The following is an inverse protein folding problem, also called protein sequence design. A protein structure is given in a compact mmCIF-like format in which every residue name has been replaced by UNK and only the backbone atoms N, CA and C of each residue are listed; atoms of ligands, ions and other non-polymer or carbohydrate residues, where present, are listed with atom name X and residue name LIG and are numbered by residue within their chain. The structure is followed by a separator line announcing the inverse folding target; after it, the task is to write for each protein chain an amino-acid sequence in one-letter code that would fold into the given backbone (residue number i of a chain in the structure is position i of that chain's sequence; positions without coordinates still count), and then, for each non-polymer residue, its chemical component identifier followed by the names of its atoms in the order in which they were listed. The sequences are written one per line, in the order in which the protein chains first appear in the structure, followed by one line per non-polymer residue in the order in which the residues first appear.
data_IF_383036014782
#
_entry.id   IF_383036014782
#
_cell.length_a   1.000
_cell.length_b   1.000
_cell.length_c   1.000
_cell.angle_alpha   90.00
_cell.angle_beta   90.00
_cell.angle_gamma   90.00
#
_symmetry.space_group_name_H-M   'P 1'
#
loop_
_entity.id
_entity.type
_entity.pdbx_description
1 polymer ?
#
# COMPACT_ATOMS: atom_id res chain seq x y z
N UNK A 1 -7.27 -32.59 -13.81
CA UNK A 1 -5.64 -32.57 -13.39
C UNK A 1 -4.80 -31.91 -14.02
N UNK A 2 -4.52 -30.39 -13.37
CA UNK A 2 -3.39 -30.12 -14.21
C UNK A 2 -2.06 -30.64 -13.43
N UNK A 3 -1.42 -31.33 -15.04
CA UNK A 3 0.14 -31.99 -14.88
C UNK A 3 0.94 -30.65 -14.06
N UNK A 4 1.15 -31.06 -13.16
CA UNK A 4 2.41 -29.93 -12.45
C UNK A 4 3.82 -30.00 -12.46
N UNK A 5 4.02 -30.68 -13.83
CA UNK A 5 5.25 -31.69 -14.56
C UNK A 5 5.75 -30.25 -15.41
N UNK A 6 4.56 -28.87 -15.89
CA UNK A 6 5.22 -28.17 -16.78
C UNK A 6 4.56 -26.58 -16.15
N UNK A 7 4.48 -26.33 -15.42
CA UNK A 7 4.12 -25.37 -14.45
C UNK A 7 5.77 -24.23 -14.58
N UNK A 8 5.77 -23.35 -15.27
CA UNK A 8 6.85 -22.26 -15.19
C UNK A 8 7.19 -22.43 -13.62
N UNK A 9 8.70 -22.04 -13.08
CA UNK A 9 8.97 -22.59 -11.69
C UNK A 9 8.67 -21.33 -10.93
N UNK A 10 8.11 -20.11 -11.44
CA UNK A 10 7.42 -18.99 -10.40
C UNK A 10 5.84 -19.74 -10.17
N UNK A 11 5.13 -20.59 -10.62
CA UNK A 11 4.08 -21.30 -10.28
C UNK A 11 3.97 -22.33 -9.68
N UNK A 12 5.36 -23.54 -9.56
CA UNK A 12 5.32 -24.08 -8.96
C UNK A 12 5.29 -24.51 -7.57
N UNK A 13 5.53 -22.78 -6.76
CA UNK A 13 6.06 -22.69 -5.40
C UNK A 13 4.18 -22.61 -4.59
N UNK A 14 3.11 -22.70 -6.02
CA UNK A 14 1.60 -21.99 -5.25
C UNK A 14 1.07 -23.63 -4.74
N UNK A 15 1.35 -23.24 -3.04
CA UNK A 15 0.66 -24.51 -2.41
C UNK A 15 -0.95 -24.54 -2.43
N UNK A 16 -1.16 -25.84 -3.40
CA UNK A 16 -2.79 -26.12 -3.66
C UNK A 16 -3.31 -26.80 -2.76
N UNK A 17 -2.33 -27.64 -1.71
CA UNK A 17 -2.70 -28.75 -0.37
C UNK A 17 -3.65 -27.59 0.17
N UNK A 18 -3.65 -26.54 0.78
CA UNK A 18 -3.99 -25.24 1.62
C UNK A 18 -5.64 -24.72 1.15
N UNK A 19 -6.05 -24.44 0.17
CA UNK A 19 -7.20 -24.64 -0.93
C UNK A 19 -8.28 -25.94 -0.57
N UNK A 20 -7.30 -27.06 -1.03
CA UNK A 20 -8.26 -28.92 -0.91
C UNK A 20 -8.70 -28.76 0.76
N UNK A 21 -7.62 -28.94 1.97
CA UNK A 21 -8.07 -28.63 2.86
C UNK A 21 -8.82 -27.56 3.75
N UNK A 22 -8.97 -26.06 3.33
CA UNK A 22 -10.31 -25.15 3.33
C UNK A 22 -11.60 -25.47 2.58
N UNK A 23 -11.43 -26.20 1.36
CA UNK A 23 -12.48 -26.69 1.22
C UNK A 23 -13.44 -27.68 2.01
N UNK A 24 -12.80 -28.59 2.43
CA UNK A 24 -13.09 -29.48 3.09
C UNK A 24 -13.59 -28.92 4.79
N UNK A 25 -12.92 -28.30 5.08
CA UNK A 25 -13.37 -27.37 6.19
C UNK A 25 -14.60 -26.32 6.01
N UNK A 26 -14.71 -25.84 4.93
CA UNK A 26 -15.91 -25.06 4.61
C UNK A 26 -17.12 -25.87 4.42
N UNK A 27 -16.86 -27.22 3.56
CA UNK A 27 -18.39 -28.04 3.44
C UNK A 27 -18.69 -28.42 4.96
N UNK A 28 -17.58 -28.87 6.06
CA UNK A 28 -17.83 -29.12 7.00
C UNK A 28 -18.87 -28.12 7.74
N UNK A 29 -18.01 -26.61 8.14
CA UNK A 29 -18.94 -25.63 8.72
C UNK A 29 -20.40 -25.33 7.73
N UNK A 30 -20.64 -25.62 6.78
CA UNK A 30 -21.57 -25.28 5.72
C UNK A 30 -22.92 -26.32 6.51
N UNK A 31 -22.48 -27.94 6.52
CA UNK A 31 -23.32 -28.86 7.02
C UNK A 31 -23.36 -28.35 9.09
N UNK A 32 -23.16 -27.76 9.85
CA UNK A 32 -22.79 -27.33 10.83
C UNK A 32 -24.33 -26.22 10.90
N UNK A 33 -23.49 -25.31 9.87
CA UNK A 33 -24.65 -24.03 9.90
C UNK A 33 -25.94 -24.50 9.20
N UNK A 34 -26.01 -25.88 8.49
CA UNK A 34 -27.46 -26.44 8.06
C UNK A 34 -28.19 -26.83 8.79
N UNK A 35 -27.12 -27.35 9.68
CA UNK A 35 -28.21 -28.55 11.39
C UNK A 35 -28.48 -27.05 12.61
N UNK A 36 -27.85 -26.01 12.22
CA UNK A 36 -28.13 -24.96 13.21
C UNK A 36 -29.69 -24.10 12.81
N UNK A 37 -29.64 -23.75 11.66
CA UNK A 37 -31.02 -22.95 10.90
C UNK A 37 -32.01 -24.12 10.92
N UNK A 38 -31.87 -25.74 10.88
CA UNK A 38 -33.08 -26.60 11.25
C UNK A 38 -32.88 -26.86 12.12
N UNK A 39 -32.25 -26.22 13.56
CA UNK A 39 -32.57 -26.74 14.74
C UNK A 39 -33.38 -25.06 14.95
N UNK A 40 -33.17 -24.41 14.60
CA UNK A 40 -34.11 -22.89 14.66
C UNK A 40 -35.65 -22.83 14.60
N UNK A 41 -35.79 -23.75 13.30
CA UNK A 41 -37.36 -24.57 12.72
C UNK A 41 -37.96 -25.26 13.33
N UNK A 42 -37.19 -26.03 14.28
CA UNK A 42 -37.87 -26.91 14.94
C UNK A 42 -37.96 -26.46 16.80
N UNK A 43 -37.31 -25.19 16.60
CA UNK A 43 -37.51 -24.91 18.10
C UNK A 43 -38.43 -24.47 19.44
N UNK A 44 -40.03 -24.65 18.44
CA UNK A 44 -40.94 -24.78 19.24
C UNK A 44 -41.53 -26.02 19.67
N UNK A 45 -41.01 -27.38 18.95
CA UNK A 45 -41.20 -29.01 19.56
C UNK A 45 -40.89 -29.34 20.31
N UNK A 46 -39.46 -28.11 21.10
CA UNK A 46 -38.71 -28.89 22.16
C UNK A 46 -38.68 -27.83 23.58
N UNK A 47 -38.17 -28.93 24.58
CA UNK A 47 -38.05 -28.10 25.74
C UNK A 47 -36.89 -27.10 25.71
N UNK A 48 -36.73 -25.87 26.26
CA UNK A 48 -36.31 -24.27 25.81
C UNK A 48 -34.48 -25.01 26.59
N UNK A 49 -34.42 -25.34 27.12
CA UNK A 49 -33.08 -26.34 27.81
C UNK A 49 -32.43 -27.22 27.16
N UNK A 50 -32.90 -28.34 26.72
CA UNK A 50 -32.95 -29.35 25.46
C UNK A 50 -32.12 -28.80 23.96
N UNK A 51 -33.35 -27.97 23.82
CA UNK A 51 -32.66 -26.89 22.73
C UNK A 51 -31.18 -26.16 22.30
N UNK A 52 -31.33 -25.33 23.98
CA UNK A 52 -30.18 -24.55 24.39
C UNK A 52 -29.07 -25.64 24.33
N UNK A 53 -29.09 -26.81 24.88
CA UNK A 53 -27.60 -27.49 25.41
C UNK A 53 -27.36 -28.03 23.60
N UNK A 54 -27.90 -28.47 22.79
CA UNK A 54 -27.67 -29.11 21.74
C UNK A 54 -27.48 -27.78 20.24
N UNK A 55 -27.74 -26.86 20.42
CA UNK A 55 -27.69 -25.29 19.95
C UNK A 55 -26.19 -25.12 20.56
N UNK A 56 -25.71 -25.20 21.47
CA UNK A 56 -24.59 -24.43 22.04
C UNK A 56 -23.56 -25.53 21.88
N UNK A 57 -23.92 -27.09 21.48
CA UNK A 57 -22.71 -28.16 20.90
C UNK A 57 -22.50 -28.05 19.62
N UNK A 58 -23.47 -27.39 18.52
CA UNK A 58 -23.42 -27.15 17.50
C UNK A 58 -22.53 -26.05 17.18
N UNK A 59 -22.38 -25.04 18.04
CA UNK A 59 -22.31 -23.65 18.13
C UNK A 59 -20.63 -24.06 18.16
N UNK A 60 -20.14 -24.87 19.09
CA UNK A 60 -18.84 -25.31 19.24
C UNK A 60 -18.37 -25.67 18.77
N UNK A 61 -18.84 -26.83 18.05
CA UNK A 61 -18.32 -26.89 16.84
C UNK A 61 -18.14 -26.32 15.82
N UNK A 62 -18.80 -25.70 15.15
CA UNK A 62 -18.70 -24.52 14.30
C UNK A 62 -17.25 -23.59 14.56
N UNK A 63 -17.89 -23.13 15.60
CA UNK A 63 -16.14 -22.30 16.68
C UNK A 63 -15.15 -22.99 16.21
N UNK A 64 -14.53 -24.51 16.63
CA UNK A 64 -13.70 -25.05 16.33
C UNK A 64 -13.35 -25.65 15.04
N UNK A 65 -14.21 -25.40 14.03
CA UNK A 65 -13.67 -25.47 12.71
C UNK A 65 -13.32 -24.38 12.25
N UNK A 66 -14.27 -23.43 12.46
CA UNK A 66 -13.56 -21.60 12.21
C UNK A 66 -11.77 -21.63 12.26
N UNK A 67 -11.82 -21.62 13.36
CA UNK A 67 -10.20 -21.50 14.22
C UNK A 67 -9.69 -22.85 13.69
N UNK A 68 -9.91 -23.60 12.90
CA UNK A 68 -8.58 -24.55 11.88
C UNK A 68 -9.06 -23.84 11.04
N UNK A 69 -9.77 -23.39 10.26
CA UNK A 69 -9.71 -22.73 8.74
C UNK A 69 -8.97 -21.66 8.91
N UNK A 70 -9.21 -20.76 10.03
CA UNK A 70 -8.31 -19.34 10.49
C UNK A 70 -6.75 -19.22 9.79
N UNK A 71 -5.79 -20.15 10.22
CA UNK A 71 -4.17 -20.61 9.70
C UNK A 71 -4.32 -20.64 8.34
N UNK A 72 -5.22 -21.26 7.72
CA UNK A 72 -5.20 -21.91 6.30
C UNK A 72 -5.54 -20.83 5.43
N UNK A 73 -7.15 -20.35 6.04
CA UNK A 73 -6.91 -19.08 5.09
C UNK A 73 -5.72 -17.75 5.49
N UNK A 74 -5.12 -17.55 6.19
CA UNK A 74 -3.68 -16.59 6.04
C UNK A 74 -2.88 -17.44 5.15
N UNK A 75 -2.78 -18.62 5.25
CA UNK A 75 -1.57 -19.62 4.23
C UNK A 75 -2.14 -19.13 2.83
N UNK A 76 -3.64 -19.20 2.56
CA UNK A 76 -4.10 -19.15 1.40
C UNK A 76 -4.14 -17.45 0.87
N UNK A 77 -4.25 -16.73 1.45
CA UNK A 77 -4.04 -15.35 1.13
C UNK A 77 -2.48 -14.72 0.64
N UNK A 78 -1.96 -15.77 1.99
CA UNK A 78 -0.27 -15.34 1.05
C UNK A 78 0.08 -16.17 -0.41
N UNK A 79 -0.59 -17.42 -0.35
CA UNK A 79 0.15 -18.02 -1.51
C UNK A 79 -0.74 -17.34 -2.89
N UNK A 80 -1.95 -16.51 -2.80
CA UNK A 80 -2.54 -15.73 -3.20
C UNK A 80 -1.75 -14.96 -4.27
N UNK A 81 -1.39 -14.16 -2.76
CA UNK A 81 -0.16 -12.81 -3.36
C UNK A 81 1.06 -12.94 -4.00
N UNK A 82 1.46 -14.26 -3.77
CA UNK A 82 2.71 -14.97 -4.88
C UNK A 82 2.23 -15.27 -6.47
N UNK A 83 1.17 -15.71 -6.15
CA UNK A 83 0.34 -16.14 -7.83
C UNK A 83 0.23 -15.18 -8.37
N UNK A 84 -0.90 -14.05 -7.93
CA UNK A 84 -0.73 -12.57 -8.56
C UNK A 84 0.46 -12.00 -8.90
N UNK A 85 1.85 -11.94 -7.46
CA UNK A 85 3.09 -11.61 -8.59
C UNK A 85 3.65 -12.32 -9.41
N UNK A 86 3.27 -13.61 -9.31
CA UNK A 86 3.80 -14.58 -10.52
C UNK A 86 3.11 -14.23 -11.73
N UNK A 87 1.61 -13.99 -11.40
CA UNK A 87 1.16 -13.35 -13.23
C UNK A 87 1.20 -12.00 -13.42
N UNK A 88 1.25 -10.96 -12.86
CA UNK A 88 2.25 -9.85 -12.80
C UNK A 88 3.63 -9.99 -13.62
N UNK A 89 4.40 -11.09 -13.72
CA UNK A 89 5.33 -10.93 -13.83
C UNK A 89 5.59 -11.91 -15.49
N UNK A 90 4.87 -12.51 -15.30
CA UNK A 90 4.31 -13.15 -16.71
C UNK A 90 4.19 -12.30 -17.56
N UNK A 91 3.05 -11.28 -17.28
CA UNK A 91 2.28 -10.57 -18.30
C UNK A 91 3.00 -9.50 -18.29
N UNK A 92 4.31 -8.81 -17.87
CA UNK A 92 5.18 -7.70 -18.54
C UNK A 92 6.04 -8.58 -18.90
N UNK A 93 6.35 -9.77 -18.66
CA UNK A 93 7.79 -10.73 -19.72
C UNK A 93 7.28 -10.66 -20.82
N UNK A 94 5.20 -11.19 -21.49
CA UNK A 94 4.94 -11.19 -22.46
C UNK A 94 5.14 -10.12 -23.24
N UNK A 95 4.94 -8.98 -22.67
CA UNK A 95 4.87 -7.85 -23.37
C UNK A 95 6.06 -7.51 -23.87
N UNK A 96 6.92 -7.53 -22.99
CA UNK A 96 8.48 -7.01 -23.04
C UNK A 96 8.75 -8.19 -24.35
N UNK A 97 8.47 -9.04 -24.60
CA UNK A 97 8.58 -10.12 -25.65
C UNK A 97 7.82 -10.17 -26.97
N UNK A 98 6.64 -8.84 -26.88
CA UNK A 98 6.40 -8.47 -28.13
C UNK A 98 6.65 -7.31 -28.53
N UNK A 99 7.52 -6.49 -27.60
CA UNK A 99 8.85 -5.27 -27.86
C UNK A 99 9.38 -6.26 -29.17
N UNK A 100 10.17 -6.90 -28.47
CA UNK A 100 11.59 -7.60 -28.97
C UNK A 100 11.08 -7.86 -30.37
N UNK A 101 9.97 -8.26 -30.64
CA UNK A 101 9.16 -8.60 -32.13
C UNK A 101 8.96 -7.78 -32.93
N UNK A 102 8.51 -6.16 -32.21
CA UNK A 102 8.84 -5.11 -33.45
C UNK A 102 10.10 -4.41 -33.21
N UNK A 103 10.77 -4.88 -32.97
CA UNK A 103 12.21 -4.20 -32.57
C UNK A 103 12.91 -5.10 -33.81
N UNK A 104 12.96 -6.52 -33.84
CA UNK A 104 13.16 -7.18 -34.99
C UNK A 104 12.63 -6.87 -36.27
N UNK A 105 11.62 -6.61 -36.37
CA UNK A 105 10.78 -6.22 -37.56
C UNK A 105 11.53 -5.11 -38.06
N UNK A 106 11.65 -3.90 -37.61
CA UNK A 106 12.10 -2.66 -37.73
C UNK A 106 13.70 -3.15 -37.79
N UNK A 107 14.36 -3.79 -37.04
CA UNK A 107 15.96 -3.86 -37.24
C UNK A 107 16.12 -4.46 -38.50
N UNK A 108 15.20 -5.47 -39.32
CA UNK A 108 14.99 -6.30 -40.33
C UNK A 108 14.62 -5.13 -41.76
N UNK A 109 13.77 -3.89 -41.56
CA UNK A 109 13.41 -3.14 -42.08
C UNK A 109 14.57 -1.87 -42.58
N UNK A 110 15.48 -1.95 -41.72
CA UNK A 110 16.96 -1.38 -41.96
C UNK A 110 17.94 -2.23 -42.48
N UNK A 111 17.41 -3.56 -42.81
CA UNK A 111 18.58 -4.45 -43.49
C UNK A 111 19.88 -5.27 -42.20
N UNK A 112 19.60 -5.47 -40.94
CA UNK A 112 20.16 -5.67 -40.27
C UNK A 112 20.37 -7.40 -40.34
N UNK A 113 19.56 -7.84 -40.86
CA UNK A 113 19.32 -9.68 -41.77
C UNK A 113 19.05 -9.53 -42.44
N UNK A 114 19.31 -10.88 -43.10
CA UNK A 114 18.81 -11.80 -44.09
C UNK A 114 17.52 -12.49 -43.71
N UNK A 115 16.85 -12.76 -44.66
CA UNK A 115 15.39 -13.42 -44.64
C UNK A 115 15.56 -14.36 -43.87
N UNK A 116 16.87 -15.37 -43.79
CA UNK A 116 16.56 -16.13 -43.34
C UNK A 116 17.00 -16.64 -41.66
N UNK A 117 18.21 -15.41 -41.36
CA UNK A 117 18.36 -14.78 -39.90
C UNK A 117 17.03 -14.26 -39.33
N UNK A 118 16.16 -13.19 -40.27
CA UNK A 118 15.39 -12.96 -39.27
C UNK A 118 14.30 -13.69 -39.43
N UNK A 119 13.89 -14.69 -40.16
CA UNK A 119 12.62 -16.10 -39.73
C UNK A 119 13.12 -16.36 -39.24
N UNK A 120 14.71 -17.55 -38.65
CA UNK A 120 14.69 -17.99 -37.17
C UNK A 120 14.62 -16.98 -35.86
N UNK A 121 15.03 -15.69 -35.77
CA UNK A 121 14.73 -14.77 -34.85
C UNK A 121 13.01 -14.71 -34.72
N UNK A 122 12.43 -14.56 -35.46
CA UNK A 122 11.38 -14.44 -35.30
C UNK A 122 9.93 -15.68 -34.89
N UNK A 123 10.66 -16.88 -35.36
CA UNK A 123 10.42 -17.91 -34.60
C UNK A 123 10.58 -18.07 -33.13
N UNK A 124 11.50 -17.61 -32.41
CA UNK A 124 12.20 -18.16 -31.56
C UNK A 124 11.32 -17.00 -30.48
N UNK A 125 10.84 -15.67 -30.47
CA UNK A 125 9.91 -14.86 -30.38
C UNK A 125 8.82 -15.55 -30.27
N UNK A 126 8.24 -16.17 -31.35
CA UNK A 126 6.59 -16.66 -31.62
C UNK A 126 6.79 -17.87 -30.93
N UNK A 127 7.78 -18.91 -30.31
CA UNK A 127 7.83 -19.78 -29.35
C UNK A 127 7.77 -19.01 -27.97
N UNK A 128 8.67 -18.37 -27.58
CA UNK A 128 8.70 -17.24 -26.57
C UNK A 128 7.22 -16.56 -25.98
N UNK A 129 6.50 -16.06 -26.53
CA UNK A 129 5.32 -15.54 -26.59
C UNK A 129 4.45 -16.98 -26.55
N UNK A 130 4.13 -18.10 -26.83
CA UNK A 130 3.23 -19.12 -26.93
C UNK A 130 3.51 -19.75 -25.94
N UNK A 131 4.91 -19.97 -24.98
CA UNK A 131 4.93 -20.55 -23.84
C UNK A 131 5.03 -19.89 -22.68
N UNK A 132 4.82 -18.35 -22.67
CA UNK A 132 4.42 -17.49 -21.71
C UNK A 132 2.80 -17.15 -22.02
N UNK A 133 2.22 -17.26 -23.03
CA UNK A 133 0.48 -17.56 -23.10
C UNK A 133 0.00 -18.47 -22.24
N UNK A 134 1.06 -20.07 -22.25
CA UNK A 134 0.43 -20.85 -21.88
C UNK A 134 0.36 -20.80 -20.36
N UNK A 135 2.18 -20.18 -19.99
CA UNK A 135 2.14 -19.92 -18.83
C UNK A 135 1.23 -18.80 -17.69
N UNK A 136 0.28 -17.91 -18.69
CA UNK A 136 -0.61 -17.36 -18.20
C UNK A 136 -1.65 -17.73 -18.05
N UNK A 137 -2.39 -18.36 -18.45
CA UNK A 137 -3.63 -19.34 -18.54
C UNK A 137 -3.51 -20.04 -17.48
N UNK A 138 -2.00 -21.04 -17.48
CA UNK A 138 -2.00 -21.98 -16.40
C UNK A 138 -2.33 -21.23 -14.76
N UNK A 139 -1.74 -20.10 -14.62
CA UNK A 139 -1.46 -18.91 -13.62
C UNK A 139 -3.13 -18.73 -13.70
N UNK A 140 -3.63 -18.35 -14.29
CA UNK A 140 -5.36 -17.70 -14.23
C UNK A 140 -6.30 -19.34 -14.02
N UNK A 141 -5.91 -20.52 -14.36
CA UNK A 141 -6.72 -21.49 -13.90
C UNK A 141 -6.11 -21.90 -12.62
N UNK A 142 -4.92 -21.61 -11.81
CA UNK A 142 -4.80 -21.69 -10.10
C UNK A 142 -5.62 -20.82 -9.96
N UNK A 143 -5.71 -19.23 -10.08
CA UNK A 143 -6.32 -17.66 -10.00
C UNK A 143 -7.83 -18.59 -9.45
N UNK A 144 -8.40 -19.22 -10.64
CA UNK A 144 -10.06 -20.32 -10.68
C UNK A 144 -10.22 -20.96 -9.30
N UNK A 145 -8.97 -21.23 -8.80
CA UNK A 145 -9.00 -22.46 -7.87
C UNK A 145 -9.52 -22.07 -6.52
N UNK A 146 -8.43 -21.06 -6.05
CA UNK A 146 -8.42 -20.23 -4.92
C UNK A 146 -10.12 -19.53 -4.81
N UNK A 147 -10.73 -18.77 -6.30
CA UNK A 147 -12.08 -18.12 -6.25
C UNK A 147 -13.13 -18.81 -5.99
N UNK A 148 -12.61 -20.48 -6.03
CA UNK A 148 -13.47 -21.97 -5.49
C UNK A 148 -14.28 -22.12 -4.07
N UNK A 149 -13.36 -21.12 -3.17
CA UNK A 149 -13.36 -21.78 -2.11
C UNK A 149 -13.17 -20.19 -1.24
N UNK A 150 -12.83 -19.22 -2.12
CA UNK A 150 -13.48 -17.67 -1.27
C UNK A 150 -14.96 -17.16 -1.88
N UNK A 151 -15.35 -16.27 -1.83
CA UNK A 151 -16.67 -15.54 -2.13
C UNK A 151 -16.21 -14.97 -3.20
N UNK A 152 -14.63 -14.03 -2.91
CA UNK A 152 -14.33 -13.20 -3.84
C UNK A 152 -13.24 -12.83 -3.86
N UNK A 153 -12.22 -11.92 -4.98
CA UNK A 153 -11.16 -11.86 -4.90
C UNK A 153 -10.75 -10.91 -3.71
N UNK A 154 -11.69 -10.18 -3.12
CA UNK A 154 -11.37 -9.13 -2.39
C UNK A 154 -10.60 -9.46 -1.02
N UNK A 155 -11.66 -11.01 -0.54
CA UNK A 155 -11.43 -11.80 0.44
C UNK A 155 -10.22 -11.81 0.65
N UNK A 156 -9.44 -12.87 -0.80
CA UNK A 156 -8.03 -12.95 -0.75
C UNK A 156 -7.20 -11.84 -0.60
N UNK A 157 -7.84 -10.47 -1.04
CA UNK A 157 -6.81 -9.00 -0.68
C UNK A 157 -7.22 -8.70 0.18
N UNK A 158 -7.41 -8.34 1.46
CA UNK A 158 -7.89 -8.05 2.95
C UNK A 158 -6.72 -8.78 3.53
N UNK A 159 -5.17 -8.21 3.79
CA UNK A 159 -4.41 -8.24 4.53
C UNK A 159 -4.46 -8.24 5.84
N UNK A 160 -5.62 -7.87 6.57
CA UNK A 160 -5.59 -7.40 8.25
C UNK A 160 -7.02 -6.99 8.22
N UNK A 161 -8.21 -8.00 7.78
CA UNK A 161 -9.22 -8.16 8.85
C UNK A 161 -9.73 -9.01 8.98
N UNK A 162 -10.44 -9.37 10.25
CA UNK A 162 -10.86 -10.41 10.56
C UNK A 162 -11.80 -10.28 10.40
N UNK A 163 -12.28 -10.34 8.90
CA UNK A 163 -13.87 -9.79 8.11
C UNK A 163 -15.35 -10.30 9.37
N UNK A 164 -15.95 -9.40 8.70
CA UNK A 164 -17.23 -9.02 9.96
C UNK A 164 -18.07 -10.68 10.44
N UNK A 165 -17.67 -11.47 11.46
CA UNK A 165 -18.97 -12.35 11.75
C UNK A 165 -19.65 -11.75 11.45
N UNK A 166 -20.69 -11.91 10.22
CA UNK A 166 -21.97 -11.92 10.39
C UNK A 166 -22.97 -12.04 11.19
N UNK A 167 -22.71 -11.06 12.20
CA UNK A 167 -23.67 -11.26 13.20
C UNK A 167 -25.08 -10.28 12.70
N UNK A 168 -25.97 -10.85 12.24
CA UNK A 168 -26.93 -10.38 12.19
C UNK A 168 -27.54 -9.43 13.64
N UNK A 169 -27.67 -8.29 12.83
CA UNK A 169 -28.18 -7.13 14.09
C UNK A 169 -29.76 -8.13 14.55
N UNK A 170 -29.43 -8.18 15.73
CA UNK A 170 -30.85 -8.43 16.48
C UNK A 170 -31.25 -7.25 17.16
N UNK A 171 -32.47 -6.54 16.66
CA UNK A 171 -33.22 -5.55 17.25
C UNK A 171 -33.18 -5.71 19.20
N UNK A 172 -32.32 -4.35 19.50
CA UNK A 172 -32.39 -4.20 20.97
C UNK A 172 -34.01 -4.24 21.39
N UNK A 173 -34.34 -5.35 22.47
CA UNK A 173 -35.56 -4.96 23.48
C UNK A 173 -35.86 -3.61 23.74
N UNK A 174 -36.50 -2.94 23.51
CA UNK A 174 -36.97 -2.22 24.66
C UNK A 174 -37.10 -2.34 26.04
N UNK A 175 -36.52 -1.89 27.03
CA UNK A 175 -36.97 -2.04 28.78
C UNK A 175 -37.08 -0.75 29.34
N UNK A 176 -38.22 -0.09 29.81
CA UNK A 176 -38.25 1.26 29.69
C UNK A 176 -37.30 2.08 31.41
N UNK A 177 -36.90 3.20 31.66
CA UNK A 177 -36.56 3.84 32.76
C UNK A 177 -35.55 3.83 33.30
N UNK A 178 -34.73 4.55 33.78
CA UNK A 178 -34.44 4.72 35.04
C UNK A 178 -33.55 6.30 34.71
N UNK A 179 -33.91 7.25 35.69
CA UNK A 179 -33.73 9.04 35.78
C UNK A 179 -32.07 9.37 35.44
N UNK A 180 -32.33 10.65 34.98
CA UNK A 180 -31.26 11.17 35.13
C UNK A 180 -30.77 11.78 36.21
N UNK A 181 -29.36 12.65 36.20
CA UNK A 181 -28.60 13.06 37.53
C UNK A 181 -28.83 14.50 37.21
N UNK A 182 -29.04 15.60 38.43
CA UNK A 182 -29.53 16.84 38.51
C UNK A 182 -27.63 17.50 38.00
N UNK A 183 -27.78 18.86 38.36
CA UNK A 183 -26.70 19.74 37.69
C UNK A 183 -26.33 20.40 39.26
N UNK A 184 -24.64 20.52 38.91
CA UNK A 184 -23.63 21.55 39.94
C UNK A 184 -24.39 23.11 40.59
N UNK A 185 -23.95 23.59 41.34
CA UNK A 185 -24.30 25.09 41.56
C UNK A 185 -23.55 26.24 41.62
N UNK A 186 -23.67 27.91 41.36
CA UNK A 186 -22.48 28.46 40.83
C UNK A 186 -21.89 29.14 41.82
N UNK A 187 -20.95 29.62 40.99
CA UNK A 187 -19.54 30.34 42.28
C UNK A 187 -19.60 31.56 42.37
N UNK A 188 -19.74 32.26 43.72
CA UNK A 188 -19.41 33.50 43.70
C UNK A 188 -18.03 34.58 43.54
N UNK A 189 -18.27 35.56 43.22
CA UNK A 189 -16.92 36.05 43.33
C UNK A 189 -15.97 36.85 44.04
N UNK A 190 -15.09 37.39 43.50
CA UNK A 190 -13.70 37.87 43.99
C UNK A 190 -13.48 39.09 44.87
N UNK A 191 -13.20 39.56 46.22
CA UNK A 191 -12.22 40.57 46.76
C UNK A 191 -10.98 40.03 47.59
N UNK A 192 -9.95 40.88 47.08
CA UNK A 192 -8.37 40.36 47.92
C UNK A 192 -9.06 42.00 49.25
N UNK A 193 -7.53 42.23 49.53
CA UNK A 193 -6.88 41.68 50.95
C UNK A 193 -6.81 42.84 52.06
N UNK A 194 -6.10 43.00 52.82
CA UNK A 194 -4.84 42.69 53.03
C UNK A 194 -4.12 41.78 54.37
N UNK A 195 -2.94 41.44 54.21
CA UNK A 195 -1.51 41.73 55.59
C UNK A 195 -1.10 40.25 56.28
N UNK A 196 0.29 39.94 56.09
CA UNK A 196 0.93 39.84 57.34
C UNK A 196 1.84 38.45 56.59
N UNK A 197 3.71 38.99 55.83
CA UNK A 197 4.54 38.14 56.09
C UNK A 197 5.25 37.85 58.02
N UNK A 198 6.55 37.50 58.15
CA UNK A 198 7.20 36.98 57.00
C UNK A 198 7.35 35.26 57.55
N UNK A 199 8.48 34.78 56.95
CA UNK A 199 9.53 33.89 57.05
C UNK A 199 10.27 32.78 56.26
N UNK A 200 11.16 33.33 54.52
CA UNK A 200 12.31 32.59 55.01
C UNK A 200 12.42 31.44 54.77
N UNK A 201 12.86 30.79 53.59
CA UNK A 201 13.97 30.80 52.77
C UNK A 201 14.75 29.81 51.94
N UNK A 202 15.09 29.72 50.71
CA UNK A 202 16.12 30.91 49.91
C UNK A 202 16.15 30.44 48.47
N UNK A 203 16.01 31.55 47.67
CA UNK A 203 16.68 31.38 46.55
C UNK A 203 17.87 32.59 45.88
N UNK A 204 19.22 31.78 45.53
CA UNK A 204 19.69 32.81 44.67
C UNK A 204 19.54 32.72 43.60
N UNK A 205 19.97 33.78 43.28
CA UNK A 205 20.11 34.52 42.20
C UNK A 205 21.12 35.15 41.61
N UNK A 206 21.63 34.97 40.28
CA UNK A 206 23.31 35.27 39.47
C UNK A 206 22.46 35.93 38.27
N UNK A 207 22.05 36.49 38.35
CA UNK A 207 22.39 38.06 37.50
C UNK A 207 23.05 37.85 35.26
N UNK A 208 21.81 37.80 35.00
CA UNK A 208 21.71 38.52 33.60
C UNK A 208 23.84 39.62 33.42
N UNK A 209 24.17 39.11 32.92
CA UNK A 209 25.15 39.51 31.73
C UNK A 209 24.49 39.40 30.07
N UNK A 210 24.72 40.78 29.73
CA UNK A 210 24.48 40.93 28.78
C UNK A 210 25.69 41.14 27.47
N UNK A 211 25.37 40.60 26.10
CA UNK A 211 26.32 41.15 25.03
C UNK A 211 26.85 39.68 24.80
N UNK A 212 27.41 39.57 23.59
CA UNK A 212 26.98 39.97 22.24
C UNK A 212 26.72 38.75 20.93
N UNK A 213 25.82 39.09 20.29
CA UNK A 213 25.55 38.22 18.78
C UNK A 213 26.86 38.19 18.33
N UNK A 214 26.78 36.65 17.90
CA UNK A 214 27.86 36.09 16.59
C UNK A 214 27.26 36.53 15.63
N UNK A 215 28.33 36.81 14.33
CA UNK A 215 28.00 37.35 13.33
C UNK A 215 26.99 36.57 12.00
N UNK A 216 26.39 37.80 10.80
CA UNK A 216 25.99 37.30 9.94
C UNK A 216 27.28 36.96 9.07
N UNK A 217 27.30 36.10 8.33
CA UNK A 217 28.11 35.78 7.24
C UNK A 217 27.35 36.32 6.06
N UNK A 218 28.17 36.63 4.91
CA UNK A 218 27.43 37.65 4.04
C UNK A 218 26.17 36.87 2.73
N UNK A 219 25.30 37.22 2.55
CA UNK A 219 24.64 36.84 0.97
C UNK A 219 26.31 36.70 0.29
N UNK A 220 25.67 35.93 -0.79
CA UNK A 220 26.39 36.11 -1.77
C UNK A 220 26.34 37.35 -2.93
N UNK A 221 27.10 37.98 -3.43
CA UNK A 221 26.47 39.22 -4.13
C UNK A 221 26.35 39.02 -5.99
N UNK A 222 25.66 39.57 -6.27
CA UNK A 222 26.42 40.16 -7.60
C UNK A 222 25.72 39.52 -8.83
N UNK A 223 25.72 39.24 -9.89
CA UNK A 223 25.51 38.90 -11.54
C UNK A 223 26.11 39.87 -11.96
N UNK A 224 27.16 38.61 -12.52
CA UNK A 224 27.66 39.19 -13.83
C UNK A 224 28.79 38.35 -14.05
N UNK A 225 28.62 37.25 -14.84
CA UNK A 225 29.26 36.38 -15.62
C UNK A 225 28.78 36.12 -16.86
N UNK A 226 28.26 36.53 -18.04
CA UNK A 226 28.53 36.06 -19.31
C UNK A 226 27.92 34.51 -19.30
N UNK A 227 26.26 34.47 -19.57
CA UNK A 227 25.69 33.33 -19.94
C UNK A 227 26.78 32.85 -21.37
N UNK A 228 26.06 31.44 -21.17
CA UNK A 228 26.40 31.03 -22.65
C UNK A 228 25.71 31.31 -23.41
N UNK A 229 25.55 31.82 -24.86
CA UNK A 229 24.02 31.69 -25.52
C UNK A 229 24.33 30.79 -26.51
N UNK A 230 23.24 29.94 -26.12
CA UNK A 230 22.90 29.04 -26.85
C UNK A 230 21.30 29.52 -27.53
N UNK A 231 21.15 29.37 -28.71
CA UNK A 231 20.29 29.69 -29.05
C UNK A 231 19.02 29.49 -29.18
N UNK A 232 17.39 29.91 -29.70
CA UNK A 232 16.06 30.00 -29.20
C UNK A 232 16.00 28.50 -30.50
N UNK A 233 16.60 27.41 -29.83
CA UNK A 233 16.49 25.98 -30.79
C UNK A 233 16.60 24.94 -30.54
N UNK A 234 16.63 24.87 -28.65
CA UNK A 234 17.18 23.59 -27.81
C UNK A 234 15.46 23.14 -27.91
N UNK A 235 15.02 22.42 -28.54
CA UNK A 235 13.66 21.11 -27.88
C UNK A 235 14.59 20.17 -26.71
N UNK A 236 14.29 20.60 -25.73
CA UNK A 236 15.00 19.69 -24.81
C UNK A 236 13.66 18.82 -24.75
N UNK A 237 14.06 17.19 -25.22
CA UNK A 237 13.70 16.48 -24.88
C UNK A 237 13.33 15.54 -23.36
N UNK A 238 12.60 16.39 -22.73
CA UNK A 238 12.58 16.13 -21.46
C UNK A 238 11.46 15.28 -21.08
N UNK A 239 11.41 13.64 -20.87
CA UNK A 239 10.85 12.75 -21.01
C UNK A 239 9.83 13.10 -19.66
N UNK A 240 8.28 13.14 -20.18
CA UNK A 240 7.38 13.33 -19.12
C UNK A 240 8.03 12.05 -17.68
N UNK A 241 7.63 13.21 -16.43
CA UNK A 241 7.58 12.16 -15.29
C UNK A 241 6.87 11.96 -14.30
N UNK A 242 6.23 10.99 -13.75
CA UNK A 242 5.22 11.13 -12.60
C UNK A 242 5.41 10.20 -11.62
N UNK A 243 4.84 10.56 -10.29
CA UNK A 243 5.02 9.97 -9.01
C UNK A 243 3.70 9.09 -9.15
N UNK A 244 3.33 7.53 -8.76
CA UNK A 244 2.63 6.75 -8.48
C UNK A 244 2.48 6.87 -7.29
N UNK A 245 0.95 6.54 -6.81
CA UNK A 245 0.81 6.43 -5.09
C UNK A 245 1.48 4.56 -5.14
N UNK A 246 1.82 4.66 -4.11
CA UNK A 246 1.91 2.81 -3.86
C UNK A 246 0.85 2.15 -2.19
N UNK A 247 0.48 3.35 -1.69
CA UNK A 247 -0.41 3.50 -0.51
C UNK A 247 -1.49 4.54 -0.16
N UNK A 248 -2.47 4.73 0.86
CA UNK A 248 -3.39 5.70 0.99
C UNK A 248 -2.93 6.83 1.53
N UNK A 249 -1.62 6.78 2.07
CA UNK A 249 -1.19 7.86 2.65
C UNK A 249 -0.25 8.99 1.44
N UNK A 250 0.27 8.13 0.23
CA UNK A 250 0.31 8.82 -1.15
C UNK A 250 -0.75 9.45 -2.00
N UNK A 251 -1.99 8.88 -1.34
CA UNK A 251 -2.93 9.26 -2.73
C UNK A 251 -3.54 8.77 -3.38
N UNK A 252 -4.73 8.90 -4.08
CA UNK A 252 -5.08 7.28 -5.61
C UNK A 252 -4.71 7.54 -6.73
N UNK A 253 -4.19 8.76 -6.66
CA UNK A 253 -3.81 8.91 -8.40
C UNK A 253 -2.13 9.56 -8.80
N UNK A 254 -2.16 9.62 -9.95
CA UNK A 254 -0.72 9.28 -10.54
C UNK A 254 -0.63 10.71 -10.69
N UNK A 255 0.62 11.39 -9.96
CA UNK A 255 0.96 12.91 -10.22
C UNK A 255 2.44 13.37 -11.05
N UNK A 256 1.81 13.97 -12.15
CA UNK A 256 2.20 14.61 -12.97
C UNK A 256 3.51 15.50 -12.99
N UNK A 257 5.05 15.51 -12.93
CA UNK A 257 6.36 15.79 -12.84
C UNK A 257 6.29 17.08 -13.89
N UNK A 258 6.19 18.00 -13.85
CA UNK A 258 6.50 19.07 -15.03
C UNK A 258 7.92 19.55 -15.02
N UNK A 259 8.95 20.17 -15.65
CA UNK A 259 10.45 20.27 -15.78
C UNK A 259 10.19 21.59 -15.20
N UNK A 260 9.90 21.31 -14.32
CA UNK A 260 10.28 22.40 -12.85
C UNK A 260 10.49 21.91 -12.16
N UNK A 261 10.95 23.11 -10.60
CA UNK A 261 10.83 22.36 -9.02
C UNK A 261 9.84 22.27 -8.29
N UNK A 262 9.48 21.23 -8.02
CA UNK A 262 8.19 20.48 -7.36
C UNK A 262 8.29 20.54 -6.03
N UNK A 263 7.91 21.19 -5.19
CA UNK A 263 7.51 21.07 -3.31
C UNK A 263 6.58 19.88 -2.98
N UNK A 264 7.23 19.40 -2.10
CA UNK A 264 6.71 18.23 -1.72
C UNK A 264 6.42 18.45 0.02
N UNK A 265 5.01 18.13 0.48
CA UNK A 265 4.86 18.25 2.04
C UNK A 265 3.43 17.62 2.89
N UNK A 266 3.47 18.74 3.71
CA UNK A 266 2.21 18.39 4.28
C UNK A 266 1.44 19.73 4.42
N UNK A 267 2.25 20.58 4.57
CA UNK A 267 1.55 22.24 4.14
C UNK A 267 1.17 22.63 2.45
N UNK A 268 -0.62 22.95 2.55
CA UNK A 268 -0.78 23.79 1.68
C UNK A 268 -0.12 24.10 0.43
N UNK A 269 0.84 24.92 1.04
CA UNK A 269 1.40 25.37 -0.02
C UNK A 269 2.41 24.62 -1.26
N UNK A 270 2.40 23.50 -0.77
CA UNK A 270 3.65 22.86 -1.48
C UNK A 270 2.74 22.47 -2.57
N UNK A 271 3.52 22.21 -4.26
CA UNK A 271 2.53 21.58 -5.20
C UNK A 271 2.71 20.01 -5.26
N UNK A 272 2.74 19.38 -4.51
CA UNK A 272 2.45 17.88 -4.21
C UNK A 272 2.28 18.11 -2.63
N UNK A 273 1.18 18.12 -2.20
CA UNK A 273 0.56 18.11 -0.71
C UNK A 273 0.72 16.43 -0.16
N UNK A 274 1.09 16.16 0.66
CA UNK A 274 1.56 14.67 0.76
C UNK A 274 1.06 14.78 2.51
N UNK A 275 -0.51 13.87 2.69
CA UNK A 275 -0.89 13.59 3.93
C UNK A 275 0.21 12.62 4.67
N UNK A 276 -0.20 12.52 6.01
CA UNK A 276 -0.14 11.53 6.67
C UNK A 276 1.01 11.46 7.78
N UNK A 277 1.52 10.31 8.78
CA UNK A 277 2.10 10.49 9.74
C UNK A 277 3.89 10.92 9.10
N UNK A 278 4.38 11.49 9.82
CA UNK A 278 6.00 11.86 9.26
C UNK A 278 6.55 12.44 7.94
N UNK A 279 5.07 12.79 7.56
CA UNK A 279 5.34 13.91 6.32
C UNK A 279 5.47 15.53 6.99
N UNK A 280 6.54 16.39 7.00
CA UNK A 280 6.60 17.70 7.31
C UNK A 280 6.15 19.00 6.31
N UNK A 281 5.95 19.50 7.17
CA UNK A 281 4.83 20.82 6.57
C UNK A 281 5.72 21.07 5.08
N UNK A 282 7.31 21.05 5.35
CA UNK A 282 8.13 21.19 3.56
C UNK A 282 9.13 20.18 3.73
N UNK A 283 8.94 19.09 3.10
CA UNK A 283 10.15 17.61 3.49
C UNK A 283 10.71 17.32 2.36
N UNK A 284 10.60 17.39 0.99
CA UNK A 284 11.55 17.54 -0.01
C UNK A 284 11.30 18.44 -1.15
N UNK A 285 11.88 18.59 -1.95
CA UNK A 285 11.96 19.11 -3.05
C UNK A 285 12.93 17.68 -4.52
N UNK A 286 11.62 18.06 -5.24
CA UNK A 286 12.12 17.71 -6.49
C UNK A 286 12.98 18.72 -8.14
N UNK A 287 13.78 18.92 -8.13
CA UNK A 287 14.10 19.69 -9.23
C UNK A 287 14.83 18.76 -10.28
N UNK A 288 14.58 19.59 -11.75
CA UNK A 288 14.94 18.78 -12.79
C UNK A 288 15.89 19.51 -13.76
N UNK A 289 17.37 18.85 -14.22
CA UNK A 289 18.24 19.45 -14.78
C UNK A 289 18.63 18.93 -16.01
N UNK A 290 19.85 18.87 -16.70
CA UNK A 290 20.29 17.78 -17.47
C UNK A 290 20.59 16.80 -17.95
N UNK A 291 20.30 16.14 -16.26
CA UNK A 291 20.80 14.90 -15.83
C UNK A 291 19.58 14.41 -15.34
N UNK A 292 18.57 14.89 -15.29
CA UNK A 292 17.43 14.83 -15.18
C UNK A 292 16.65 14.65 -13.33
N UNK A 293 15.69 13.83 -13.03
CA UNK A 293 14.84 14.34 -11.48
C UNK A 293 15.65 14.41 -10.38
N UNK A 294 16.18 15.02 -10.28
CA UNK A 294 16.57 14.70 -8.46
C UNK A 294 15.93 15.34 -6.98
N UNK A 295 15.54 14.10 -6.42
CA UNK A 295 15.01 14.50 -4.94
C UNK A 295 16.00 15.33 -3.88
N UNK A 296 15.27 16.42 -3.62
CA UNK A 296 16.45 16.39 -2.66
C UNK A 296 15.47 16.90 -1.08
N UNK A 297 16.27 16.13 0.40
CA UNK A 297 15.25 16.10 1.26
C UNK A 297 15.96 17.74 2.09
N UNK A 298 15.02 18.78 2.69
CA UNK A 298 14.93 19.64 2.83
C UNK A 298 15.37 19.69 4.79
N UNK A 299 15.76 18.71 4.87
CA UNK A 299 16.69 18.17 6.41
C UNK A 299 14.96 17.96 6.86
N UNK A 300 14.67 17.20 6.93
CA UNK A 300 13.34 16.70 7.49
C UNK A 300 13.49 15.78 8.83
N UNK A 301 12.54 15.73 9.49
CA UNK A 301 12.82 14.72 10.95
C UNK A 301 12.68 13.30 10.56
N UNK A 302 12.19 13.11 10.08
CA UNK A 302 11.89 11.22 9.71
C UNK A 302 12.70 10.65 8.56
N UNK A 303 13.90 12.09 7.93
CA UNK A 303 14.57 11.57 6.87
C UNK A 303 13.61 11.27 5.27
N UNK A 304 13.62 11.82 3.97
CA UNK A 304 13.50 11.09 2.71
C UNK A 304 14.09 9.38 2.49
N UNK A 305 13.72 8.66 1.86
CA UNK A 305 14.01 7.48 1.45
C UNK A 305 13.89 6.75 -0.20
N UNK A 306 15.14 6.85 -0.91
CA UNK A 306 14.84 6.10 -1.76
C UNK A 306 15.22 4.96 -1.89
N UNK A 307 14.32 3.85 -2.69
CA UNK A 307 14.92 2.60 -2.28
C UNK A 307 14.62 2.06 -0.98
N UNK A 308 14.39 2.06 0.09
CA UNK A 308 14.80 1.50 1.49
C UNK A 308 15.91 2.66 2.11
N UNK A 309 16.57 3.18 1.28
CA UNK A 309 17.99 4.20 1.64
C UNK A 309 17.76 5.26 2.03
N UNK A 310 18.11 6.17 2.88
CA UNK A 310 17.81 7.28 3.48
C UNK A 310 18.84 8.48 2.72
N UNK A 311 18.01 9.32 2.50
CA UNK A 311 19.07 10.35 1.16
C UNK A 311 18.81 11.67 1.47
N UNK A 312 19.73 12.61 1.40
CA UNK A 312 19.89 13.66 0.96
C UNK A 312 19.10 14.37 0.10
N UNK A 313 20.35 13.89 -0.83
CA UNK A 313 20.26 14.27 -2.32
C UNK A 313 20.24 12.82 -3.33
N UNK A 314 19.43 12.80 -4.25
CA UNK A 314 19.44 11.62 -5.59
C UNK A 314 18.81 11.77 -6.62
N UNK A 315 19.39 11.59 -7.55
CA UNK A 315 19.05 11.28 -8.95
C UNK A 315 17.86 10.17 -8.97
N UNK A 316 16.54 10.12 -9.44
CA UNK A 316 15.82 9.76 -9.79
C UNK A 316 15.83 8.51 -11.09
N UNK A 317 15.30 7.74 -10.48
CA UNK A 317 15.67 6.54 -12.05
C UNK A 317 14.44 6.08 -12.52
N UNK A 318 13.84 5.71 -13.42
CA UNK A 318 12.83 5.00 -13.29
C UNK A 318 12.58 3.46 -12.59
N UNK A 319 11.22 3.37 -12.04
CA UNK A 319 10.90 2.48 -10.89
C UNK A 319 11.60 2.77 -9.65
N UNK A 320 12.30 4.03 -9.29
CA UNK A 320 12.84 4.22 -7.87
C UNK A 320 11.35 4.64 -6.79
N UNK A 321 11.58 3.86 -5.79
CA UNK A 321 10.69 3.59 -4.61
C UNK A 321 10.91 5.03 -4.03
N UNK A 322 10.32 5.99 -4.04
CA UNK A 322 9.93 7.30 -3.30
C UNK A 322 9.64 6.93 -1.88
N UNK A 323 10.26 7.12 -0.81
CA UNK A 323 9.21 7.37 0.57
C UNK A 323 9.44 8.77 1.36
N UNK A 324 8.29 9.12 1.51
CA UNK A 324 8.05 10.16 2.21
C UNK A 324 7.16 10.35 3.56
N UNK A 325 7.84 10.07 4.98
CA UNK A 325 7.06 9.59 6.33
C UNK A 325 6.56 8.41 6.04
N UNK A 326 5.30 7.89 5.58
CA UNK A 326 4.47 6.98 5.64
C UNK A 326 3.96 6.23 4.03
N UNK A 327 4.05 7.85 3.33
CA UNK A 327 3.71 8.15 2.14
C UNK A 327 5.07 7.03 1.21
N UNK A 328 4.56 6.10 0.36
CA UNK A 328 5.02 5.75 -0.73
C UNK A 328 4.87 6.00 -2.31
N UNK A 329 5.75 6.41 -2.95
CA UNK A 329 5.55 6.83 -4.30
C UNK A 329 6.72 5.85 -5.68
N UNK A 330 6.43 5.43 -6.94
CA UNK A 330 6.88 4.65 -7.70
C UNK A 330 7.33 6.18 -8.45
N UNK A 331 8.67 5.95 -9.11
CA UNK A 331 8.96 7.18 -10.19
C UNK A 331 8.73 6.79 -11.52
N UNK A 332 8.07 7.04 -12.37
CA UNK A 332 7.90 6.42 -13.57
C UNK A 332 8.40 7.79 -14.33
N UNK A 333 9.14 7.50 -15.27
CA UNK A 333 10.11 8.18 -16.55
C UNK A 333 9.58 7.99 -17.89
N UNK A 334 8.38 8.60 -18.79
CA UNK A 334 7.95 7.65 -19.56
C UNK A 334 7.14 9.01 -20.72
#
# INVERSE_FOLDING_TARGET
MVNTRELPESLAEVDLGVIDALKALKEEADVLRERLKGLEAVKADFDPAVFSRVNADYAKQLAMVENKAEPLRQQARESYARLRGALAEIADAHEAVKLDRQEIELRRKLGEFDEAEYKNRLKAIETALAERAVAHKQGEALRGRFLEVFESEDELLQMNDPGPSSTQEMPAAEDPGVSAPPPPPPRPPSAAPPAGEPAAAQTQILQVLKMPEPPRVPAPPGADAKGPAFGANATMSLRTARLVPQNPEAGRSAIPLPPKPISLGADAANEIRIGGPGVEARHAQITVDSKGYTLIDLDSKSGTRVNAEAIRQRLLRHEDVVQIGMARFVFREG
#
